data_IF_008826219310
#
_entry.id   IF_008826219310
#
_cell.length_a   1.000
_cell.length_b   1.000
_cell.length_c   1.000
_cell.angle_alpha   90.00
_cell.angle_beta   90.00
_cell.angle_gamma   90.00
#
_symmetry.space_group_name_H-M   'P 1'
#
loop_
_entity.id
_entity.type
_entity.pdbx_description
1 polymer ?
#
# COMPACT_ATOMS: atom_id res chain seq x y z
N UNK A 1 10.74 9.88 11.34
CA UNK A 1 11.57 8.90 10.28
C UNK A 1 12.00 9.76 9.32
N UNK A 2 13.58 8.39 9.61
CA UNK A 2 14.54 9.53 8.21
C UNK A 2 14.19 8.55 6.75
N UNK A 3 14.42 8.51 5.90
CA UNK A 3 14.29 8.12 4.52
C UNK A 3 15.87 7.65 3.91
N UNK A 4 16.65 6.85 4.03
CA UNK A 4 17.94 6.74 2.90
C UNK A 4 17.59 5.77 2.02
N UNK A 5 18.38 6.52 0.76
CA UNK A 5 18.68 5.60 -0.62
C UNK A 5 19.97 4.88 -0.75
N UNK A 6 20.20 3.57 -0.43
CA UNK A 6 21.54 3.06 0.11
C UNK A 6 22.10 2.99 1.29
N UNK A 7 22.49 2.27 1.32
CA UNK A 7 23.50 2.16 2.85
C UNK A 7 24.59 2.58 3.01
N UNK A 8 24.82 3.29 2.41
CA UNK A 8 26.57 4.01 2.28
C UNK A 8 25.76 5.81 2.52
N UNK A 9 24.89 6.14 3.73
CA UNK A 9 25.22 7.33 3.60
C UNK A 9 25.74 7.88 4.87
N UNK A 10 26.13 9.25 4.78
CA UNK A 10 26.92 9.78 5.71
C UNK A 10 26.50 9.79 7.31
N UNK A 11 25.19 10.25 6.99
CA UNK A 11 23.99 9.92 8.17
C UNK A 11 23.66 8.81 8.92
N UNK A 12 24.35 7.65 8.33
CA UNK A 12 24.24 6.39 8.74
C UNK A 12 24.94 5.64 9.63
N UNK A 13 25.42 6.78 10.73
CA UNK A 13 26.53 6.63 11.53
C UNK A 13 26.58 5.94 12.74
N UNK A 14 24.95 5.46 13.18
CA UNK A 14 24.43 5.07 14.48
C UNK A 14 23.93 3.63 14.88
N UNK A 15 24.50 3.05 15.39
CA UNK A 15 24.28 1.38 15.34
C UNK A 15 23.01 1.01 15.53
N UNK A 16 22.04 0.22 15.23
CA UNK A 16 20.60 0.21 15.00
C UNK A 16 20.09 -1.27 15.29
N UNK A 17 19.18 -1.33 15.18
CA UNK A 17 18.23 -2.61 15.18
C UNK A 17 17.21 -2.53 14.16
N UNK A 18 18.08 -3.82 13.53
CA UNK A 18 17.13 -3.77 12.29
C UNK A 18 16.35 -5.19 11.27
N UNK A 19 15.09 -5.05 10.73
CA UNK A 19 14.81 -5.49 10.17
C UNK A 19 14.51 -5.70 8.85
N UNK A 20 14.95 -6.94 8.12
CA UNK A 20 14.78 -6.61 6.29
C UNK A 20 13.60 -6.95 5.44
N UNK A 21 13.32 -6.55 4.61
CA UNK A 21 11.90 -7.28 4.04
C UNK A 21 11.28 -6.22 3.09
N UNK A 22 10.49 -6.53 2.03
CA UNK A 22 9.93 -6.35 1.16
C UNK A 22 8.36 -5.07 1.86
N UNK A 23 7.93 -5.47 3.10
CA UNK A 23 6.98 -4.57 3.37
C UNK A 23 5.90 -4.32 2.32
N UNK A 24 5.63 -5.02 1.47
CA UNK A 24 4.21 -4.95 0.70
C UNK A 24 3.34 -5.27 1.60
N UNK A 25 2.69 -4.08 1.34
CA UNK A 25 1.05 -3.75 2.18
C UNK A 25 1.32 -3.53 3.89
N UNK A 26 2.69 -3.49 4.10
CA UNK A 26 2.70 -3.59 6.19
C UNK A 26 1.31 -4.05 6.77
N UNK A 27 1.17 -5.44 6.17
CA UNK A 27 0.40 -6.17 6.77
C UNK A 27 0.42 -6.35 8.73
N UNK A 28 -0.75 -7.21 8.84
CA UNK A 28 -0.24 -7.25 10.18
C UNK A 28 0.81 -8.20 10.99
N UNK A 29 1.34 -9.16 10.01
CA UNK A 29 2.67 -9.83 10.88
C UNK A 29 3.70 -9.01 10.30
N UNK A 30 3.90 -8.25 9.07
CA UNK A 30 4.91 -7.22 9.18
C UNK A 30 4.85 -5.82 10.40
N UNK A 31 3.85 -5.59 11.00
CA UNK A 31 3.55 -5.06 12.23
C UNK A 31 3.58 -5.45 13.87
N UNK A 32 3.46 -6.69 13.81
CA UNK A 32 3.85 -7.62 14.92
C UNK A 32 5.57 -7.86 14.79
N UNK A 33 6.17 -8.08 14.19
CA UNK A 33 7.27 -7.38 13.56
C UNK A 33 8.30 -6.26 14.05
N UNK A 34 7.69 -4.99 13.37
CA UNK A 34 8.17 -4.14 14.09
C UNK A 34 7.74 -3.97 15.75
N UNK A 35 6.53 -4.26 15.75
CA UNK A 35 6.71 -3.66 17.35
C UNK A 35 7.75 -5.12 18.08
N UNK A 36 7.83 -5.93 17.91
CA UNK A 36 8.87 -6.76 18.49
C UNK A 36 9.99 -6.24 18.46
N UNK A 37 10.73 -5.52 17.04
CA UNK A 37 11.78 -4.95 17.07
C UNK A 37 12.40 -3.89 18.09
N UNK A 38 11.32 -2.52 18.04
CA UNK A 38 10.84 -1.60 18.68
C UNK A 38 10.91 -1.79 20.11
N UNK A 39 10.76 -3.31 20.82
CA UNK A 39 10.53 -3.36 22.45
C UNK A 39 11.83 -3.80 22.26
N UNK A 40 12.55 -4.67 21.52
CA UNK A 40 13.98 -4.60 21.58
C UNK A 40 15.15 -3.59 21.66
N UNK A 41 14.88 -2.75 20.49
CA UNK A 41 15.21 -1.48 20.32
C UNK A 41 15.64 -0.91 21.56
N UNK A 42 14.26 -0.16 21.66
CA UNK A 42 14.26 0.30 22.84
C UNK A 42 15.23 -0.34 24.55
N UNK A 43 15.05 -1.95 24.70
CA UNK A 43 15.85 -1.92 25.91
C UNK A 43 17.43 -1.96 25.48
N UNK A 44 17.45 -2.11 24.06
CA UNK A 44 19.14 -1.98 23.62
C UNK A 44 19.90 -0.39 23.46
N UNK A 45 18.21 0.46 23.64
CA UNK A 45 19.38 2.03 23.49
C UNK A 45 19.32 2.16 21.81
N UNK A 46 18.55 1.52 21.11
CA UNK A 46 19.06 1.67 19.45
C UNK A 46 18.02 1.83 18.99
N UNK A 47 17.99 2.99 17.95
CA UNK A 47 17.11 3.40 17.04
C UNK A 47 16.69 2.55 15.99
N UNK A 48 15.08 2.04 15.72
CA UNK A 48 14.78 1.18 14.87
C UNK A 48 14.81 1.10 13.66
N UNK A 49 15.92 0.19 12.75
CA UNK A 49 15.95 0.51 11.62
C UNK A 49 15.26 -0.64 10.68
N UNK A 50 14.55 0.14 9.27
CA UNK A 50 14.25 -1.22 8.07
C UNK A 50 14.54 -1.31 7.15
N UNK A 51 15.17 -2.01 6.70
CA UNK A 51 15.89 -2.50 5.44
C UNK A 51 14.70 -2.52 4.03
N UNK A 52 14.54 -1.97 3.06
CA UNK A 52 13.96 -2.52 1.93
C UNK A 52 13.97 -2.56 0.50
N UNK A 53 13.74 -3.06 -0.52
CA UNK A 53 14.30 -2.84 -1.76
C UNK A 53 13.22 -2.09 -2.96
N UNK A 54 13.53 -1.41 -3.59
CA UNK A 54 12.82 -0.62 -4.98
C UNK A 54 13.86 -0.96 -6.10
N UNK A 55 13.13 -1.19 -7.16
CA UNK A 55 12.10 -2.08 -7.02
C UNK A 55 12.03 -3.54 -6.55
N UNK A 56 10.95 -3.77 -6.11
CA UNK A 56 10.46 -5.27 -5.62
C UNK A 56 11.72 -6.43 -6.25
N UNK A 57 12.60 -7.78 -5.57
CA UNK A 57 13.27 -8.09 -6.01
C UNK A 57 12.70 -8.98 -6.83
N UNK A 58 11.58 -9.68 -7.14
CA UNK A 58 10.35 -10.23 -8.16
C UNK A 58 10.39 -9.29 -9.39
N UNK A 59 10.59 -8.07 -8.98
CA UNK A 59 9.85 -7.31 -10.32
C UNK A 59 11.60 -7.35 -11.05
N UNK A 60 12.25 -7.53 -10.44
CA UNK A 60 13.84 -7.30 -11.23
C UNK A 60 13.90 -8.62 -11.94
N UNK A 61 13.91 -9.96 -11.24
CA UNK A 61 14.26 -11.24 -11.51
C UNK A 61 13.35 -11.63 -12.88
N UNK A 62 11.67 -11.43 -12.68
CA UNK A 62 10.79 -11.85 -13.35
C UNK A 62 9.73 -10.80 -13.37
N UNK A 63 10.21 -9.96 -14.10
CA UNK A 63 8.86 -8.87 -14.28
C UNK A 63 7.78 -9.00 -14.79
N UNK A 64 7.51 -9.76 -15.66
CA UNK A 64 6.25 -10.29 -16.34
C UNK A 64 5.42 -11.35 -14.94
N UNK A 65 6.36 -11.89 -14.11
CA UNK A 65 5.23 -12.92 -12.92
C UNK A 65 5.85 -12.23 -11.97
N UNK A 66 6.31 -10.54 -11.25
CA UNK A 66 5.77 -10.34 -10.56
C UNK A 66 4.57 -10.15 -9.92
N UNK A 67 4.46 -10.49 -8.47
CA UNK A 67 3.25 -10.37 -8.21
C UNK A 67 2.77 -8.72 -8.03
N UNK A 68 1.14 -8.42 -8.27
CA UNK A 68 0.83 -7.43 -7.69
C UNK A 68 0.84 -6.62 -6.76
N UNK A 69 1.55 -5.75 -6.74
CA UNK A 69 2.13 -4.20 -5.72
C UNK A 69 0.50 -4.25 -4.57
N UNK A 70 0.95 -4.21 -3.60
CA UNK A 70 -0.02 -3.74 -2.46
C UNK A 70 0.37 -3.04 -2.70
N UNK A 71 0.87 -2.01 -2.28
CA UNK A 71 1.22 -0.40 -1.55
C UNK A 71 2.53 0.00 -2.55
N UNK A 72 2.59 1.18 -2.98
CA UNK A 72 3.39 2.25 -3.36
C UNK A 72 4.58 2.49 -2.31
N UNK A 73 5.67 2.78 -2.50
CA UNK A 73 6.41 3.40 -2.09
C UNK A 73 6.30 4.52 -0.89
N UNK A 74 5.44 4.69 -1.39
CA UNK A 74 4.62 6.46 -0.31
C UNK A 74 3.78 5.84 1.09
N UNK A 75 2.86 4.99 0.62
CA UNK A 75 2.07 4.19 1.19
C UNK A 75 2.61 3.05 2.25
N UNK A 76 3.87 2.38 1.96
CA UNK A 76 4.49 1.45 2.45
C UNK A 76 5.25 2.72 3.41
N UNK A 77 6.00 3.57 3.36
CA UNK A 77 6.91 4.58 3.74
C UNK A 77 6.26 5.35 5.01
N UNK A 78 4.82 5.45 4.76
CA UNK A 78 3.86 6.10 5.59
C UNK A 78 3.48 5.07 6.54
N UNK A 79 3.31 3.63 6.15
CA UNK A 79 2.73 2.84 7.34
C UNK A 79 3.98 2.25 8.28
N UNK A 80 5.04 1.88 7.73
CA UNK A 80 6.45 2.05 8.49
C UNK A 80 6.55 3.00 9.50
N UNK A 81 6.30 4.39 9.16
CA UNK A 81 6.14 5.32 9.89
C UNK A 81 5.11 5.68 11.34
N UNK A 82 4.07 4.99 10.85
CA UNK A 82 3.02 4.58 11.75
C UNK A 82 3.09 3.52 12.93
N UNK A 83 4.03 2.57 12.25
CA UNK A 83 4.58 1.50 13.48
C UNK A 83 5.51 1.96 14.07
N UNK A 84 6.40 3.52 14.01
CA UNK A 84 6.97 3.94 14.78
C UNK A 84 8.72 3.19 14.27
N UNK A 85 8.76 3.13 12.90
CA UNK A 85 10.10 3.01 12.65
C UNK A 85 10.86 4.49 13.03
N UNK A 86 11.73 4.52 13.04
CA UNK A 86 12.93 5.72 12.77
C UNK A 86 13.81 6.20 11.86
N UNK A 87 14.37 4.43 10.90
CA UNK A 87 14.81 5.28 9.69
C UNK A 87 14.54 4.07 8.68
N UNK A 88 14.67 4.22 7.54
CA UNK A 88 14.08 3.15 6.38
C UNK A 88 15.10 3.49 5.13
N UNK A 89 15.71 2.10 4.76
CA UNK A 89 17.15 2.06 4.14
C UNK A 89 16.22 1.74 2.91
N UNK A 90 16.10 2.45 1.79
CA UNK A 90 15.99 1.98 1.10
C UNK A 90 17.03 1.56 -0.06
N UNK A 91 16.92 0.28 -0.46
CA UNK A 91 17.98 -0.58 -1.28
C UNK A 91 17.12 -0.69 -2.79
N UNK A 92 18.24 0.18 -3.88
CA UNK A 92 18.07 0.07 -5.23
C UNK A 92 18.83 -1.36 -5.61
N UNK A 93 17.53 -1.84 -6.11
CA UNK A 93 17.68 -4.04 -6.21
C UNK A 93 17.69 -3.46 -7.41
N UNK A 94 19.72 -4.36 -8.06
CA UNK A 94 20.22 -4.22 -9.05
C UNK A 94 21.25 -5.27 -9.17
N UNK A 95 21.49 -5.62 -10.55
CA UNK A 95 22.35 -6.24 -10.47
C UNK A 95 23.42 -6.36 -9.52
N UNK A 96 24.46 -5.62 -9.24
CA UNK A 96 25.15 -4.97 -7.97
C UNK A 96 25.16 -5.87 -7.00
N UNK A 97 23.40 -5.74 -6.37
CA UNK A 97 23.02 -5.89 -4.78
C UNK A 97 22.63 -7.58 -5.13
N UNK A 98 21.86 -8.04 -6.41
CA UNK A 98 21.64 -9.31 -6.63
C UNK A 98 22.58 -10.15 -6.76
N UNK A 99 23.61 -10.17 -7.05
CA UNK A 99 24.93 -10.83 -7.12
C UNK A 99 25.63 -10.72 -6.05
N UNK A 100 25.58 -9.88 -4.65
CA UNK A 100 26.37 -9.87 -4.04
C UNK A 100 26.48 -11.06 -3.30
N UNK A 101 27.56 -11.85 -2.28
CA UNK A 101 27.28 -12.88 -1.69
C UNK A 101 26.60 -12.90 -0.66
N UNK A 102 26.70 -13.58 0.00
CA UNK A 102 25.11 -13.79 1.72
C UNK A 102 26.81 -13.23 2.70
N UNK A 103 27.69 -13.43 2.40
CA UNK A 103 28.89 -13.56 3.17
C UNK A 103 29.44 -11.37 2.83
N UNK A 104 29.64 -11.06 1.27
CA UNK A 104 29.61 -9.90 1.40
C UNK A 104 28.40 -8.70 2.21
N UNK A 105 27.10 -9.13 2.07
CA UNK A 105 25.76 -8.60 2.34
C UNK A 105 26.11 -8.40 3.60
N UNK A 106 26.25 -9.56 4.84
CA UNK A 106 26.77 -9.10 6.15
C UNK A 106 27.75 -8.21 6.45
N UNK A 107 28.60 -8.16 5.70
CA UNK A 107 30.30 -7.26 5.77
C UNK A 107 29.84 -5.82 5.32
N UNK A 108 29.20 -5.73 4.44
CA UNK A 108 29.59 -4.17 3.69
C UNK A 108 28.09 -4.12 3.98
N UNK A 109 26.85 -4.71 4.10
CA UNK A 109 25.66 -3.74 4.35
C UNK A 109 25.60 -3.66 6.12
N UNK A 110 25.59 -5.20 6.52
CA UNK A 110 25.01 -5.24 7.95
C UNK A 110 25.98 -4.44 8.68
N UNK A 111 26.77 -4.72 8.62
CA UNK A 111 28.12 -4.20 9.52
C UNK A 111 28.61 -2.83 9.44
N UNK A 112 29.69 -2.79 8.07
CA UNK A 112 30.33 -1.15 7.56
C UNK A 112 29.03 -0.01 7.17
N UNK A 113 28.13 -0.82 6.54
CA UNK A 113 27.32 0.16 6.17
C UNK A 113 25.80 0.53 7.11
N UNK A 114 25.77 -0.27 7.88
CA UNK A 114 24.35 0.14 8.47
C UNK A 114 24.38 0.02 10.02
N UNK A 115 25.80 -0.59 10.34
CA UNK A 115 26.22 -0.57 11.88
C UNK A 115 25.43 -1.56 12.69
N UNK A 116 24.92 -2.68 12.18
CA UNK A 116 23.86 -3.14 13.40
C UNK A 116 24.33 -3.61 14.41
N UNK A 117 23.34 -3.66 15.12
CA UNK A 117 23.92 -4.65 16.68
C UNK A 117 22.98 -5.51 16.79
N UNK A 118 21.32 -5.67 16.19
CA UNK A 118 20.73 -6.73 16.20
C UNK A 118 19.53 -6.67 15.09
N UNK A 119 19.68 -8.33 14.38
CA UNK A 119 18.57 -7.96 13.20
C UNK A 119 17.28 -8.98 13.81
N UNK A 120 16.53 -8.84 13.71
CA UNK A 120 15.07 -9.63 13.88
C UNK A 120 14.84 -10.07 11.85
N UNK A 121 14.36 -11.12 11.91
CA UNK A 121 13.51 -11.77 10.31
C UNK A 121 12.69 -12.67 10.98
N UNK A 122 12.10 -12.78 9.44
CA UNK A 122 11.18 -13.69 9.15
C UNK A 122 11.76 -15.18 8.92
N UNK A 123 10.99 -16.04 9.60
CA UNK A 123 10.94 -17.24 9.75
C UNK A 123 11.67 -18.23 8.03
N UNK A 124 10.89 -17.61 7.10
CA UNK A 124 11.49 -17.63 5.32
C UNK A 124 12.45 -16.45 4.98
N UNK A 125 13.48 -15.82 5.76
CA UNK A 125 14.52 -14.66 5.64
C UNK A 125 15.26 -15.67 4.63
N UNK A 126 15.73 -15.21 3.69
CA UNK A 126 16.92 -15.55 2.70
C UNK A 126 17.38 -14.11 2.25
N UNK A 127 18.75 -14.29 1.91
CA UNK A 127 19.33 -13.07 1.23
C UNK A 127 21.08 -13.88 0.73
N UNK A 128 21.38 -12.46 -0.62
CA UNK A 128 22.81 -12.91 -1.06
C UNK A 128 22.16 -13.21 -2.41
N UNK A 129 23.25 -13.51 -3.09
CA UNK A 129 23.28 -14.03 -4.69
C UNK A 129 22.57 -15.37 -4.42
N UNK A 130 21.59 -16.16 -5.14
CA UNK A 130 21.21 -17.21 -5.09
C UNK A 130 20.24 -17.60 -4.46
N UNK A 131 20.26 -17.02 -3.40
CA UNK A 131 19.69 -16.83 -1.88
C UNK A 131 20.20 -17.66 -0.87
N UNK A 132 21.18 -18.21 -0.77
CA UNK A 132 22.59 -19.31 -0.07
C UNK A 132 22.53 -18.66 1.18
N UNK A 133 22.20 -17.55 1.55
CA UNK A 133 22.26 -17.08 3.02
C UNK A 133 20.40 -17.21 3.70
N UNK A 134 20.97 -17.82 4.86
CA UNK A 134 19.93 -17.98 5.80
C UNK A 134 19.88 -17.47 6.99
N UNK A 135 18.79 -18.06 8.22
CA UNK A 135 19.04 -17.27 9.10
C UNK A 135 19.63 -18.13 10.18
N UNK A 136 20.28 -19.31 9.84
CA UNK A 136 21.60 -20.14 10.35
C UNK A 136 23.03 -19.52 10.12
N UNK A 137 23.15 -18.73 9.05
CA UNK A 137 24.14 -17.98 8.52
C UNK A 137 24.10 -17.17 9.42
N UNK A 138 23.48 -16.19 9.62
CA UNK A 138 23.30 -15.00 10.06
C UNK A 138 23.34 -14.77 11.46
N UNK A 139 22.52 -15.84 12.31
CA UNK A 139 23.34 -16.55 13.61
C UNK A 139 24.35 -16.85 13.69
N UNK A 140 25.16 -17.39 12.89
CA UNK A 140 26.97 -17.84 13.12
C UNK A 140 27.64 -16.74 13.26
N UNK A 141 27.09 -15.54 12.32
CA UNK A 141 28.34 -14.52 11.61
C UNK A 141 27.49 -13.18 13.10
N UNK A 142 26.49 -13.51 12.98
CA UNK A 142 26.15 -12.45 14.36
C UNK A 142 26.80 -12.92 15.54
N UNK A 143 27.41 -13.94 15.93
CA UNK A 143 28.24 -14.46 17.19
C UNK A 143 29.45 -14.11 17.13
N UNK A 144 30.23 -13.93 15.74
CA UNK A 144 31.09 -14.21 15.23
C UNK A 144 31.94 -12.58 15.67
N UNK A 145 31.07 -11.49 14.77
CA UNK A 145 30.93 -9.99 14.51
C UNK A 145 30.27 -9.30 15.54
N UNK A 146 29.77 -9.77 16.65
CA UNK A 146 29.31 -8.70 17.52
C UNK A 146 27.82 -8.32 17.19
N UNK A 147 26.85 -8.85 17.15
CA UNK A 147 25.61 -8.65 16.36
C UNK A 147 24.61 -9.62 17.03
N UNK A 148 23.16 -9.32 17.59
CA UNK A 148 22.51 -10.73 17.80
C UNK A 148 21.78 -10.49 16.70
N UNK A 149 21.21 -12.09 16.21
CA UNK A 149 20.19 -12.19 15.63
C UNK A 149 18.91 -12.85 16.19
N UNK A 150 17.44 -12.78 15.64
CA UNK A 150 16.50 -13.23 16.25
C UNK A 150 15.87 -13.58 14.87
N UNK A 151 14.81 -14.49 15.06
CA UNK A 151 13.92 -15.04 14.22
C UNK A 151 12.51 -14.78 14.56
N UNK A 152 11.69 -14.72 14.50
CA UNK A 152 10.15 -14.29 14.06
C UNK A 152 9.73 -15.74 13.45
N UNK A 153 8.73 -16.10 14.37
CA UNK A 153 7.96 -17.34 13.68
C UNK A 153 6.57 -16.09 12.66
N UNK A 154 5.94 -17.23 12.22
CA UNK A 154 4.93 -16.93 11.28
C UNK A 154 3.76 -16.34 12.13
N UNK A 155 3.26 -15.13 12.11
CA UNK A 155 2.10 -14.44 12.69
C UNK A 155 0.70 -14.98 11.95
N UNK A 156 -0.02 -15.15 13.16
CA UNK A 156 -1.70 -15.61 12.33
C UNK A 156 -2.99 -14.74 12.85
N UNK A 157 -3.81 -14.52 12.51
CA UNK A 157 -5.07 -13.71 12.61
C UNK A 157 -6.17 -14.91 12.21
N UNK A 158 -7.03 -15.21 13.29
CA UNK A 158 -8.42 -16.04 12.83
C UNK A 158 -7.84 -17.37 12.49
N UNK A 159 -6.75 -17.73 12.57
CA UNK A 159 -6.08 -19.15 12.61
C UNK A 159 -5.09 -19.10 11.04
N UNK A 160 -5.53 -18.19 10.29
CA UNK A 160 -4.98 -17.82 8.94
C UNK A 160 -3.49 -17.30 9.17
N UNK A 161 -2.44 -17.54 8.32
CA UNK A 161 -1.13 -17.23 8.74
C UNK A 161 -1.17 -15.87 7.24
N UNK A 162 -1.09 -14.68 7.99
CA UNK A 162 -0.87 -13.31 7.54
C UNK A 162 0.62 -13.21 6.60
N UNK A 163 0.22 -12.88 5.80
CA UNK A 163 1.39 -13.03 4.49
C UNK A 163 0.59 -11.79 2.95
N UNK A 164 1.56 -11.24 2.34
CA UNK A 164 1.23 -10.41 1.56
C UNK A 164 0.65 -10.84 0.19
N UNK A 165 1.24 -12.30 0.59
CA UNK A 165 0.24 -13.24 -0.51
C UNK A 165 -1.38 -13.38 -0.35
N UNK A 166 -1.71 -13.72 0.82
CA UNK A 166 -2.77 -13.93 1.39
C UNK A 166 -3.76 -12.52 1.18
N UNK A 167 -3.41 -11.59 1.53
CA UNK A 167 -3.44 -10.07 0.94
C UNK A 167 -3.80 -9.72 -0.13
N UNK A 168 -2.98 -10.58 -0.91
CA UNK A 168 -2.78 -10.32 -2.38
C UNK A 168 -3.99 -11.00 -2.77
N UNK A 169 -4.39 -12.46 -2.37
CA UNK A 169 -5.41 -13.02 -2.57
C UNK A 169 -6.54 -12.59 -2.67
N UNK A 170 -6.97 -11.77 -0.73
CA UNK A 170 -8.53 -11.09 -0.67
C UNK A 170 -8.08 -9.96 -1.43
N UNK A 171 -7.57 -9.23 -1.97
CA UNK A 171 -8.28 -7.77 -2.89
C UNK A 171 -8.37 -8.70 -4.27
N UNK A 172 -7.67 -9.37 -4.77
CA UNK A 172 -8.20 -9.89 -6.00
C UNK A 172 -9.71 -10.23 -6.47
N UNK A 173 -9.81 -11.55 -5.06
CA UNK A 173 -11.35 -11.53 -5.17
C UNK A 173 -12.48 -10.53 -4.50
N UNK A 174 -12.16 -9.33 -4.51
CA UNK A 174 -12.40 -8.24 -3.82
C UNK A 174 -13.05 -8.44 -2.30
N UNK A 175 -12.75 -9.45 -1.67
CA UNK A 175 -12.83 -9.61 -0.29
C UNK A 175 -12.14 -8.79 0.87
N UNK A 176 -12.56 -7.14 0.40
CA UNK A 176 -12.31 -6.14 1.07
C UNK A 176 -11.91 -6.54 2.62
N UNK A 177 -13.03 -6.89 2.87
CA UNK A 177 -13.30 -6.88 4.74
C UNK A 177 -11.72 -7.54 5.55
N UNK A 178 -11.69 -8.93 4.64
CA UNK A 178 -10.34 -10.06 5.37
C UNK A 178 -9.03 -9.31 4.58
N UNK A 179 -8.97 -8.32 3.82
CA UNK A 179 -8.01 -7.86 2.87
C UNK A 179 -7.43 -6.82 4.36
N UNK A 180 -9.03 -5.94 4.65
CA UNK A 180 -8.60 -4.94 5.90
C UNK A 180 -8.30 -5.50 7.04
N UNK A 181 -8.47 -6.72 7.59
CA UNK A 181 -8.21 -7.23 8.85
C UNK A 181 -6.88 -8.25 9.00
N UNK A 182 -6.28 -8.71 7.45
CA UNK A 182 -5.09 -8.95 7.39
C UNK A 182 -3.83 -7.95 7.47
N UNK A 183 -4.76 -6.22 6.81
CA UNK A 183 -3.61 -4.94 6.85
C UNK A 183 -3.59 -4.51 8.00
N UNK A 184 -4.69 -4.87 9.41
CA UNK A 184 -5.13 -4.13 10.37
C UNK A 184 -5.79 -2.50 9.67
N UNK A 185 -5.84 -2.52 8.41
CA UNK A 185 -6.60 -1.15 8.32
C UNK A 185 -7.43 -1.75 6.81
N UNK A 186 -8.33 -0.11 6.34
CA UNK A 186 -8.74 -0.45 4.60
C UNK A 186 -7.69 -0.44 3.78
N UNK A 187 -7.55 -1.15 2.94
CA UNK A 187 -6.86 -1.05 1.93
C UNK A 187 -6.66 0.30 1.15
N UNK A 188 -5.73 0.69 1.31
CA UNK A 188 -6.08 2.44 0.39
C UNK A 188 -4.78 2.82 -0.14
N UNK A 189 -4.74 3.34 -1.52
CA UNK A 189 -3.94 3.97 -2.63
C UNK A 189 -4.00 5.57 -2.19
N UNK A 190 -2.55 6.31 -2.69
CA UNK A 190 -2.29 7.53 -2.25
C UNK A 190 -1.75 8.00 -3.52
N UNK A 191 -1.68 8.85 -3.36
CA UNK A 191 -0.99 10.19 -4.82
C UNK A 191 -1.85 11.18 -4.85
N UNK A 192 -0.97 12.14 -5.62
CA UNK A 192 -1.43 13.28 -6.39
C UNK A 192 -2.32 13.20 -7.28
N UNK A 193 -3.50 13.96 -6.81
CA UNK A 193 -4.92 13.96 -8.05
C UNK A 193 -3.91 14.96 -9.10
N UNK A 194 -4.50 14.22 -10.43
CA UNK A 194 -3.82 14.62 -11.48
C UNK A 194 -5.20 14.93 -12.78
N UNK A 195 -5.02 15.80 -12.87
CA UNK A 195 -5.87 16.02 -14.06
C UNK A 195 -6.21 14.55 -15.13
N UNK A 196 -7.87 14.35 -15.11
CA UNK A 196 -8.38 13.42 -15.86
C UNK A 196 -9.20 13.81 -17.28
N UNK A 197 -9.19 12.99 -17.90
CA UNK A 197 -10.18 13.55 -19.71
C UNK A 197 -10.91 14.70 -19.41
N UNK A 198 -11.68 14.94 -18.10
CA UNK A 198 -12.91 16.06 -17.98
C UNK A 198 -14.31 15.44 -18.60
N UNK A 199 -13.99 13.84 -19.04
CA UNK A 199 -15.48 13.38 -19.51
C UNK A 199 -16.49 13.56 -18.46
N UNK A 200 -16.59 13.40 -16.75
CA UNK A 200 -17.25 13.05 -16.11
C UNK A 200 -18.01 14.75 -16.40
N UNK A 201 -17.90 15.70 -16.69
CA UNK A 201 -18.03 16.97 -17.51
C UNK A 201 -18.99 16.85 -18.12
N UNK A 202 -18.90 16.49 -18.83
CA UNK A 202 -19.64 16.09 -20.10
C UNK A 202 -20.52 15.51 -20.05
N UNK A 203 -20.10 14.16 -19.05
CA UNK A 203 -21.37 13.10 -18.99
C UNK A 203 -22.82 13.94 -17.90
N UNK A 204 -22.02 14.30 -17.25
CA UNK A 204 -23.29 15.34 -16.36
C UNK A 204 -24.34 16.35 -16.77
N UNK A 205 -23.69 17.36 -18.27
CA UNK A 205 -24.26 18.18 -18.89
C UNK A 205 -25.59 17.17 -19.48
N UNK A 206 -25.17 16.15 -19.71
CA UNK A 206 -26.19 15.06 -20.40
C UNK A 206 -27.48 14.60 -19.39
N UNK A 207 -27.34 15.04 -18.16
CA UNK A 207 -28.13 14.04 -17.54
C UNK A 207 -28.62 14.71 -16.34
N UNK A 208 -30.21 15.38 -15.82
CA UNK A 208 -31.00 16.03 -14.87
C UNK A 208 -30.48 15.61 -13.26
N UNK A 209 -29.64 13.80 -13.21
CA UNK A 209 -29.94 13.49 -12.53
C UNK A 209 -28.19 13.79 -11.27
N UNK A 210 -27.50 13.93 -12.57
CA UNK A 210 -26.22 14.42 -12.44
C UNK A 210 -25.79 15.67 -11.69
N UNK A 211 -26.43 16.65 -11.69
CA UNK A 211 -26.64 18.14 -11.13
C UNK A 211 -25.26 18.85 -12.05
N UNK A 212 -24.09 19.32 -11.29
CA UNK A 212 -22.70 19.67 -11.98
C UNK A 212 -21.83 18.77 -12.63
N UNK A 213 -22.55 17.44 -12.65
CA UNK A 213 -21.65 16.08 -13.61
C UNK A 213 -20.69 15.49 -12.44
N UNK A 214 -20.09 14.66 -12.92
CA UNK A 214 -19.45 14.01 -11.76
C UNK A 214 -18.61 14.39 -11.64
N UNK A 215 -17.76 14.62 -10.77
CA UNK A 215 -16.74 14.83 -10.34
C UNK A 215 -15.54 14.06 -9.74
N UNK A 216 -14.55 14.02 -10.84
CA UNK A 216 -13.06 12.64 -10.22
C UNK A 216 -12.45 12.84 -10.17
N UNK A 217 -11.84 12.44 -9.28
CA UNK A 217 -10.34 12.72 -8.42
C UNK A 217 -9.49 11.49 -9.41
N UNK A 218 -8.30 12.07 -9.91
CA UNK A 218 -7.73 10.78 -10.89
C UNK A 218 -6.41 11.09 -9.56
N UNK A 219 -5.97 9.46 -9.28
CA UNK A 219 -5.05 9.17 -8.76
C UNK A 219 -4.07 7.81 -9.96
N UNK A 220 -2.68 8.37 -10.08
CA UNK A 220 -1.89 7.34 -10.81
C UNK A 220 -1.31 6.08 -9.97
N UNK A 221 -1.80 5.22 -10.48
CA UNK A 221 -0.69 3.79 -9.76
C UNK A 221 0.58 3.95 -10.35
N UNK A 222 1.43 4.02 -9.80
CA UNK A 222 2.84 3.72 -10.14
C UNK A 222 2.92 2.37 -10.52
N UNK A 223 2.33 1.29 -10.67
CA UNK A 223 2.69 0.15 -10.85
C UNK A 223 1.72 -0.33 -11.57
N UNK A 224 2.09 -1.47 -12.78
CA UNK A 224 1.42 -1.95 -13.99
C UNK A 224 0.24 -3.15 -13.79
N UNK A 225 0.03 -3.62 -12.16
CA UNK A 225 -0.60 -4.49 -11.76
C UNK A 225 -1.18 -4.10 -10.66
N UNK A 226 -2.44 -3.31 -10.73
CA UNK A 226 -2.42 -3.20 -9.02
C UNK A 226 -3.35 -4.13 -8.19
N UNK A 227 -3.21 -4.79 -6.74
CA UNK A 227 -3.73 -5.85 -6.54
C UNK A 227 -5.32 -6.15 -6.52
N UNK A 228 -6.22 -5.01 -6.49
CA UNK A 228 -7.12 -5.22 -6.59
C UNK A 228 -7.73 -4.28 -7.98
N UNK A 229 -9.12 -4.82 -8.54
CA UNK A 229 -9.61 -4.44 -9.87
C UNK A 229 -11.10 -3.98 -9.87
N UNK A 230 -11.97 -3.01 -10.16
CA UNK A 230 -13.14 -3.23 -10.31
C UNK A 230 -14.05 -1.82 -9.85
N UNK A 231 -15.00 -1.34 -9.25
CA UNK A 231 -16.03 -0.73 -8.87
C UNK A 231 -15.84 -0.51 -7.26
N UNK A 232 -15.41 0.03 -7.03
CA UNK A 232 -15.98 0.21 -4.96
C UNK A 232 -16.51 1.31 -4.09
N UNK A 233 -16.81 1.20 -3.38
CA UNK A 233 -17.21 2.16 -2.18
C UNK A 233 -16.07 2.51 -1.57
N UNK A 234 -15.99 3.88 -1.48
CA UNK A 234 -14.48 4.14 -1.07
C UNK A 234 -15.04 5.94 -0.18
N UNK A 235 -13.90 6.37 0.60
CA UNK A 235 -13.54 7.53 1.59
C UNK A 235 -12.47 7.64 0.78
N UNK A 236 -12.76 9.14 0.86
CA UNK A 236 -11.26 10.06 -0.09
C UNK A 236 -10.74 11.23 1.09
N UNK A 237 -9.59 11.01 1.45
CA UNK A 237 -8.86 11.70 2.63
C UNK A 237 -7.91 12.55 1.95
N UNK A 238 -7.68 13.76 2.89
CA UNK A 238 -6.36 14.99 2.82
C UNK A 238 -6.74 16.07 1.42
N UNK A 239 -8.48 15.83 1.06
CA UNK A 239 -9.13 16.91 0.47
C UNK A 239 -9.40 18.23 1.95
N UNK A 240 -10.63 17.20 3.00
CA UNK A 240 -11.30 18.08 3.87
C UNK A 240 -10.72 17.55 5.27
N UNK A 241 -11.16 17.98 6.27
CA UNK A 241 -11.05 17.61 8.09
C UNK A 241 -11.48 16.23 7.91
N UNK A 242 -12.67 15.97 7.12
CA UNK A 242 -13.33 14.90 7.74
C UNK A 242 -13.24 14.18 6.33
N UNK A 243 -13.23 12.98 6.43
CA UNK A 243 -13.43 12.06 5.03
C UNK A 243 -14.49 12.25 4.16
N UNK A 244 -14.51 12.34 2.62
CA UNK A 244 -15.37 12.41 1.61
C UNK A 244 -16.14 11.03 1.23
N UNK A 245 -17.27 10.71 1.29
CA UNK A 245 -17.63 9.37 0.75
C UNK A 245 -17.47 9.56 -0.91
N UNK A 246 -17.54 8.29 -1.79
CA UNK A 246 -17.03 8.40 -2.65
C UNK A 246 -17.28 6.78 -3.15
N UNK A 247 -17.28 6.53 -5.25
CA UNK A 247 -17.27 5.36 -5.49
C UNK A 247 -16.12 5.91 -6.56
N UNK A 248 -15.07 4.66 -6.45
CA UNK A 248 -14.27 4.51 -7.47
C UNK A 248 -14.10 3.59 -8.36
N UNK A 249 -13.54 3.93 -9.85
CA UNK A 249 -13.15 2.69 -10.78
C UNK A 249 -11.40 2.25 -10.40
N UNK A 250 -11.00 1.35 -10.16
CA UNK A 250 -9.56 1.02 -10.31
C UNK A 250 -9.29 0.33 -11.01
N UNK A 251 -9.00 0.22 -12.28
CA UNK A 251 -8.30 -0.20 -13.73
C UNK A 251 -7.68 0.32 -14.57
N UNK A 252 -7.11 -0.36 -15.47
CA UNK A 252 -6.22 -0.41 -17.02
C UNK A 252 -7.42 0.07 -17.78
N UNK A 253 -7.92 1.26 -18.15
CA UNK A 253 -8.52 1.73 -19.02
C UNK A 253 -7.79 1.21 -20.30
N UNK A 254 -8.44 0.51 -21.51
CA UNK A 254 -8.21 0.03 -22.62
C UNK A 254 -8.08 1.33 -23.55
N UNK A 255 -7.27 1.92 -24.24
CA UNK A 255 -6.47 2.58 -25.10
C UNK A 255 -7.78 2.79 -26.38
N UNK A 256 -8.60 2.95 -25.92
CA UNK A 256 -9.43 3.31 -27.56
C UNK A 256 -8.66 4.29 -28.41
N UNK A 257 -7.48 4.86 -28.07
CA UNK A 257 -7.04 5.74 -28.90
C UNK A 257 -5.65 5.80 -28.61
N UNK A 258 -4.80 5.62 -29.45
CA UNK A 258 -2.89 5.49 -29.38
C UNK A 258 -2.56 6.94 -29.05
N UNK A 259 -2.83 7.80 -29.29
CA UNK A 259 -2.92 8.84 -28.98
C UNK A 259 -2.84 9.37 -27.08
N UNK A 260 -3.67 7.95 -26.54
CA UNK A 260 -3.88 8.32 -25.08
C UNK A 260 -2.88 8.35 -24.15
N UNK A 261 -2.52 9.60 -23.44
CA UNK A 261 -1.62 10.14 -23.01
C UNK A 261 -1.24 8.85 -21.46
N UNK A 262 -2.06 7.82 -21.32
CA UNK A 262 -1.68 7.20 -20.08
C UNK A 262 -1.22 5.81 -20.87
N UNK A 263 -1.03 5.96 -21.71
CA UNK A 263 -0.79 4.21 -22.17
C UNK A 263 -0.71 3.04 -21.43
N UNK A 264 -2.01 2.88 -21.18
CA UNK A 264 -2.59 1.39 -20.63
C UNK A 264 -2.31 1.59 -18.83
N UNK A 265 -1.94 2.79 -18.17
CA UNK A 265 -1.50 2.93 -16.87
C UNK A 265 -2.90 2.39 -16.03
N UNK A 266 -2.74 1.89 -15.28
CA UNK A 266 -4.00 2.32 -14.19
C UNK A 266 -3.81 3.43 -13.61
N UNK A 267 -5.00 3.60 -13.50
CA UNK A 267 -5.61 4.85 -12.70
C UNK A 267 -6.73 4.65 -11.36
N UNK A 268 -6.90 5.04 -10.82
CA UNK A 268 -7.61 5.05 -9.58
C UNK A 268 -8.85 6.46 -10.03
N UNK A 269 -9.96 6.57 -10.54
CA UNK A 269 -10.67 7.04 -10.91
C UNK A 269 -12.21 7.53 -9.73
N UNK A 270 -11.71 8.52 -8.56
CA UNK A 270 -12.62 8.52 -7.60
C UNK A 270 -13.79 9.51 -7.62
N UNK A 271 -15.21 9.63 -7.95
CA UNK A 271 -16.27 10.49 -7.66
C UNK A 271 -16.60 10.45 -6.47
N UNK A 272 -16.63 11.94 -5.46
CA UNK A 272 -16.98 12.15 -4.77
C UNK A 272 -18.54 12.34 -4.58
N UNK A 273 -19.15 11.56 -3.52
CA UNK A 273 -20.63 11.61 -3.52
C UNK A 273 -21.04 13.12 -3.58
N UNK A 274 -20.87 13.93 -2.57
CA UNK A 274 -21.67 14.95 -2.14
C UNK A 274 -20.05 16.23 -2.17
N UNK A 275 -20.00 16.73 -3.53
CA UNK A 275 -18.84 17.52 -2.92
C UNK A 275 -19.14 18.79 -2.23
N UNK A 276 -18.41 19.33 -1.56
CA UNK A 276 -18.41 20.22 -0.51
C UNK A 276 -18.18 21.68 -1.38
N UNK A 277 -19.03 22.41 -0.72
CA UNK A 277 -19.49 23.86 -1.45
C UNK A 277 -18.27 24.55 -1.45
N UNK A 278 -17.32 24.35 -0.55
CA UNK A 278 -16.05 25.20 0.01
C UNK A 278 -14.89 24.84 -0.55
N UNK A 279 -15.34 23.44 -1.25
CA UNK A 279 -13.78 22.86 -1.80
C UNK A 279 -14.59 23.49 -3.78
N UNK A 280 -13.30 24.35 -3.99
CA UNK A 280 -13.04 24.74 -5.14
C UNK A 280 -13.72 23.64 -6.07
N UNK A 281 -13.71 24.41 -7.72
CA UNK A 281 -14.26 22.96 -8.71
C UNK A 281 -12.82 22.22 -8.77
N UNK A 282 -11.55 23.16 -8.49
CA UNK A 282 -10.50 22.83 -8.75
C UNK A 282 -9.50 22.04 -7.95
N UNK A 283 -10.26 22.25 -6.48
CA UNK A 283 -9.57 22.25 -5.26
C UNK A 283 -8.88 21.58 -4.78
N UNK A 284 -8.73 19.83 -5.65
CA UNK A 284 -7.96 18.85 -5.06
C UNK A 284 -7.13 18.33 -6.20
N UNK A 285 -6.63 19.05 -7.19
CA UNK A 285 -5.48 19.11 -8.05
C UNK A 285 -4.15 19.45 -7.20
N UNK A 286 -3.01 18.61 -7.85
CA UNK A 286 -1.79 19.07 -7.11
C UNK A 286 -2.10 18.65 -5.43
N UNK A 287 -3.09 18.17 -4.46
CA UNK A 287 -3.01 17.82 -3.48
C UNK A 287 -2.23 16.21 -3.62
N UNK A 288 -2.10 16.15 -2.36
CA UNK A 288 -1.90 14.26 -1.79
C UNK A 288 -3.16 13.68 -1.43
N UNK A 289 -3.86 13.05 -2.04
CA UNK A 289 -5.44 12.35 -1.99
C UNK A 289 -4.31 10.95 -1.16
N UNK A 290 -5.26 10.17 -0.22
CA UNK A 290 -5.56 9.18 0.08
C UNK A 290 -6.82 8.05 -0.18
N UNK A 291 -7.37 6.96 -0.93
CA UNK A 291 -8.49 6.47 -0.99
C UNK A 291 -8.61 5.45 -0.23
N UNK A 292 -9.47 5.53 0.70
CA UNK A 292 -9.25 3.70 1.40
C UNK A 292 -10.74 2.74 0.32
N UNK A 293 -10.44 1.80 -0.40
CA UNK A 293 -11.38 0.87 -0.68
C UNK A 293 -11.90 0.08 0.65
N UNK A 294 -13.63 0.15 0.55
CA UNK A 294 -14.07 -0.41 1.93
C UNK A 294 -14.92 -1.47 1.24
N UNK A 295 -15.46 -1.83 0.29
CA UNK A 295 -15.91 -2.48 -0.32
C UNK A 295 -16.20 -2.41 -1.75
N UNK A 296 -15.96 -3.93 -2.14
CA UNK A 296 -16.02 -4.00 -3.94
C UNK A 296 -17.47 -4.11 -4.23
N UNK A 297 -18.08 -3.24 -5.38
CA UNK A 297 -19.50 -3.09 -5.67
C UNK A 297 -19.75 -4.24 -6.78
N UNK A 298 -18.59 -4.53 -8.02
CA UNK A 298 -18.55 -5.32 -9.22
C UNK A 298 -17.43 -5.21 -9.75
N UNK A 299 -17.08 -5.59 -10.59
CA UNK A 299 -16.04 -5.55 -11.65
C UNK A 299 -16.11 -4.60 -12.93
N UNK A 300 -15.53 -4.12 -13.46
CA UNK A 300 -15.42 -3.20 -14.71
C UNK A 300 -16.46 -3.88 -15.80
N UNK A 301 -17.39 -2.68 -16.09
CA UNK A 301 -18.55 -2.90 -17.36
C UNK A 301 -18.04 -2.50 -18.46
N UNK A 302 -18.47 -3.21 -19.31
CA UNK A 302 -18.60 -2.39 -20.92
C UNK A 302 -19.89 -1.82 -21.42
N UNK A 303 -20.08 -0.98 -21.52
CA UNK A 303 -21.49 0.06 -21.50
C UNK A 303 -21.36 0.07 -23.18
N UNK A 304 -22.86 0.08 -23.67
CA UNK A 304 -23.08 0.34 -25.14
C UNK A 304 -23.51 1.84 -24.99
N UNK A 305 -22.23 2.64 -24.96
CA UNK A 305 -22.37 4.16 -25.14
C UNK A 305 -22.67 4.89 -23.96
N UNK A 306 -22.48 6.45 -23.92
CA UNK A 306 -22.57 7.39 -22.84
C UNK A 306 -23.97 7.23 -21.85
N UNK A 307 -25.05 7.28 -22.63
CA UNK A 307 -26.01 7.00 -21.56
C UNK A 307 -25.95 5.96 -21.14
N UNK A 308 -25.70 4.53 -21.38
CA UNK A 308 -25.67 3.58 -20.37
C UNK A 308 -24.77 3.63 -19.80
N UNK A 309 -23.41 4.15 -19.95
CA UNK A 309 -22.27 4.77 -18.96
C UNK A 309 -22.84 5.46 -17.63
N UNK A 310 -23.21 6.77 -18.05
CA UNK A 310 -23.90 7.36 -17.23
C UNK A 310 -25.08 7.01 -15.92
N UNK A 311 -25.92 5.88 -16.61
CA UNK A 311 -26.60 5.31 -15.92
C UNK A 311 -26.21 4.26 -14.74
N UNK A 312 -24.88 3.61 -15.12
CA UNK A 312 -23.90 2.56 -14.69
C UNK A 312 -23.01 3.51 -13.36
N UNK A 313 -22.87 4.92 -14.06
CA UNK A 313 -22.26 5.24 -12.86
C UNK A 313 -23.08 5.97 -11.63
N UNK A 314 -24.20 6.45 -12.08
CA UNK A 314 -25.62 6.97 -11.20
C UNK A 314 -26.22 5.83 -9.98
N UNK A 315 -26.02 4.66 -10.87
CA UNK A 315 -26.53 3.01 -10.09
C UNK A 315 -25.00 2.88 -8.86
N UNK A 316 -24.15 3.36 -9.22
CA UNK A 316 -23.17 2.95 -8.14
C UNK A 316 -22.95 3.81 -7.09
N UNK A 317 -23.46 5.16 -7.48
CA UNK A 317 -23.52 5.77 -6.26
C UNK A 317 -24.62 5.61 -5.53
N UNK A 318 -25.88 5.33 -6.04
CA UNK A 318 -26.67 4.87 -5.14
C UNK A 318 -26.17 3.70 -4.18
N UNK A 319 -25.87 2.89 -5.05
CA UNK A 319 -25.45 1.61 -4.23
C UNK A 319 -24.50 1.95 -2.99
N UNK A 320 -23.83 3.02 -3.33
CA UNK A 320 -22.13 3.48 -2.28
C UNK A 320 -23.46 4.24 -1.53
N UNK A 321 -24.03 4.86 -1.84
CA UNK A 321 -25.09 5.61 -0.16
C UNK A 321 -25.61 4.47 0.53
N UNK A 322 -26.58 3.97 0.11
CA UNK A 322 -27.23 2.85 0.54
C UNK A 322 -26.19 2.00 1.34
N UNK A 323 -25.12 1.73 1.30
CA UNK A 323 -23.83 0.89 1.78
C UNK A 323 -23.42 1.88 2.68
N UNK A 324 -22.99 3.21 2.83
CA UNK A 324 -22.81 4.00 3.55
C UNK A 324 -23.99 4.07 4.68
N UNK A 325 -25.52 4.45 4.38
CA UNK A 325 -26.34 4.27 5.11
C UNK A 325 -26.34 3.41 6.49
N UNK A 326 -26.14 1.78 5.68
CA UNK A 326 -26.06 0.74 6.41
C UNK A 326 -25.41 0.60 7.40
N UNK A 327 -24.19 0.84 7.34
CA UNK A 327 -22.94 0.99 8.29
C UNK A 327 -23.86 1.97 9.06
N UNK A 328 -24.16 3.19 8.89
CA UNK A 328 -24.47 4.05 10.18
C UNK A 328 -25.69 3.49 11.22
N UNK A 329 -26.48 2.77 10.73
CA UNK A 329 -27.33 2.05 11.39
C UNK A 329 -26.92 0.89 12.11
N UNK A 330 -26.07 0.31 11.95
CA UNK A 330 -25.11 -1.15 12.54
C UNK A 330 -24.23 -0.10 13.79
N UNK A 331 -23.53 0.84 13.42
CA UNK A 331 -23.05 1.55 14.74
C UNK A 331 -23.43 2.35 15.75
N UNK A 332 -24.75 2.50 15.17
CA UNK A 332 -25.86 3.14 16.47
C UNK A 332 -26.21 2.22 17.03
N UNK A 333 -26.44 1.05 16.60
CA UNK A 333 -27.65 -0.67 17.54
C UNK A 333 -25.94 -0.90 18.18
N UNK A 334 -25.05 -0.66 18.29
CA UNK A 334 -23.80 -1.50 18.30
C UNK A 334 -23.19 -0.77 19.96
N UNK A 335 -23.26 0.84 19.67
CA UNK A 335 -23.06 1.98 20.49
C UNK A 335 -24.51 1.90 21.75
N UNK A 336 -25.73 1.83 21.66
CA UNK A 336 -26.53 1.46 22.01
C UNK A 336 -27.03 0.08 23.00
N UNK A 337 -26.62 -0.95 22.37
CA UNK A 337 -26.06 -2.30 23.32
C UNK A 337 -24.85 -2.39 24.18
N UNK A 338 -23.51 -1.56 24.14
CA UNK A 338 -22.90 -1.39 24.69
C UNK A 338 -22.93 -0.55 26.11
N UNK A 339 -24.06 0.43 25.84
CA UNK A 339 -24.24 1.07 27.41
C UNK A 339 -25.74 0.96 28.10
N UNK A 340 -26.33 -0.68 27.91
CA UNK A 340 -27.24 -1.31 28.63
C UNK A 340 -26.59 -2.44 29.46
#
# INVERSE_FOLDING_TARGET
MRIFRGYRHRDLVEPCALTIGNFDGVHRGHQAMLALLRSEAQHRGLPVRVMTFEPHPREYFAPDRAPARISSLRDKLTELARCGVDEVVVLPFRAALAQQSAEDFIGDILLEGLQVRYVLVGDDFRFGAGRRGDYAMLDEAGGAMGFDVARMNSYEVHGLRVSSSAVRGALSEGRMRDAADLLGRPYSISGHVVHGRKLGRELGASSPAAGDGFRTLNLRFSHPQPAASGIFVVQVHGLTAAPLAGVANLGVRPSLDPADVNRGQVLLESHVLDWPADLAVEGGYGKIARVDLLHKLHDELKYDGLPALTRGIAQDCEDARAWFASRHSQTRRQTTRDRI
#
